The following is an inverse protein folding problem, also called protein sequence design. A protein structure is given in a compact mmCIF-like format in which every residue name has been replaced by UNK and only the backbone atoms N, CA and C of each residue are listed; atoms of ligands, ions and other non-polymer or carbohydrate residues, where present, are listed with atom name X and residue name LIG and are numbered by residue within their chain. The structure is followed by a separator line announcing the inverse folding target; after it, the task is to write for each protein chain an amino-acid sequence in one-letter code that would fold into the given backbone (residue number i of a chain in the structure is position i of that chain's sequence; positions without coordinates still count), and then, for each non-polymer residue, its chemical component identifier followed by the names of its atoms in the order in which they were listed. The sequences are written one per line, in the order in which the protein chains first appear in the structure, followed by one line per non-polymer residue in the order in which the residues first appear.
data_IF_805990622260
#
_entry.id   IF_805990622260
#
_cell.length_a   1.000
_cell.length_b   1.000
_cell.length_c   1.000
_cell.angle_alpha   90.00
_cell.angle_beta   90.00
_cell.angle_gamma   90.00
#
_symmetry.space_group_name_H-M   'P 1'
#
loop_
_entity.id
_entity.type
_entity.pdbx_description
1 polymer ?
#
# COMPACT_ATOMS: atom_id res chain seq x y z
N UNK A 1 24.46 -3.96 5.92
CA UNK A 1 24.24 -4.65 6.93
C UNK A 1 22.92 -5.66 6.63
N UNK A 2 23.45 -7.03 7.03
CA UNK A 2 23.14 -8.37 6.74
C UNK A 2 21.68 -7.93 7.51
N UNK A 3 20.42 -8.19 6.81
CA UNK A 3 19.62 -8.87 7.62
C UNK A 3 19.56 -10.41 8.18
N UNK A 4 18.89 -10.67 8.90
CA UNK A 4 18.54 -11.15 10.25
C UNK A 4 17.80 -12.67 8.66
N UNK A 5 16.66 -12.07 8.42
CA UNK A 5 15.81 -12.73 7.31
C UNK A 5 16.68 -12.86 6.00
N UNK A 6 16.83 -14.08 5.08
CA UNK A 6 18.07 -14.19 4.36
C UNK A 6 17.07 -15.28 3.79
N UNK A 7 17.04 -15.10 2.36
CA UNK A 7 16.71 -16.57 1.52
C UNK A 7 17.03 -17.86 1.69
N UNK A 8 16.60 -19.03 1.75
CA UNK A 8 16.89 -20.30 2.03
C UNK A 8 18.19 -20.51 0.89
N UNK A 9 19.46 -21.57 0.96
CA UNK A 9 20.47 -21.63 -0.38
C UNK A 9 19.13 -22.55 -1.35
N UNK A 10 18.08 -23.30 -1.14
CA UNK A 10 17.37 -23.65 -2.26
C UNK A 10 16.62 -22.35 -2.96
N UNK A 11 16.42 -21.80 -2.04
CA UNK A 11 15.63 -20.06 -3.06
C UNK A 11 16.39 -19.54 -3.47
N UNK A 12 18.01 -19.06 -3.63
CA UNK A 12 18.87 -18.91 -4.30
C UNK A 12 19.15 -19.24 -5.28
N UNK A 13 18.97 -20.66 -5.34
CA UNK A 13 19.76 -21.58 -6.31
C UNK A 13 18.98 -21.46 -7.53
N UNK A 14 17.17 -21.42 -7.07
CA UNK A 14 16.14 -21.54 -8.38
C UNK A 14 15.82 -20.01 -8.33
N UNK A 15 16.31 -18.61 -8.02
CA UNK A 15 16.26 -17.50 -8.05
C UNK A 15 14.94 -17.05 -7.74
N UNK A 16 14.24 -17.85 -6.63
CA UNK A 16 13.39 -17.13 -5.86
C UNK A 16 13.37 -16.53 -4.80
N UNK A 17 12.82 -15.33 -4.96
CA UNK A 17 12.56 -14.06 -4.15
C UNK A 17 12.19 -14.14 -2.79
N UNK A 18 11.11 -14.97 -2.31
CA UNK A 18 10.21 -15.87 -1.47
C UNK A 18 10.87 -16.19 -0.25
N UNK A 19 10.88 -15.32 1.11
CA UNK A 19 11.58 -16.22 2.77
C UNK A 19 10.60 -17.06 3.06
N UNK A 20 9.67 -17.76 2.37
CA UNK A 20 9.20 -18.74 3.19
C UNK A 20 9.99 -20.02 3.57
N UNK A 21 11.14 -20.52 2.85
CA UNK A 21 11.83 -21.68 3.57
C UNK A 21 13.07 -21.33 4.01
N UNK A 22 13.03 -19.97 4.81
CA UNK A 22 13.75 -19.19 5.15
C UNK A 22 13.70 -19.87 6.68
N UNK A 23 14.81 -20.46 7.54
CA UNK A 23 14.72 -21.20 9.08
C UNK A 23 14.00 -19.68 9.44
N UNK A 24 14.56 -18.51 9.63
CA UNK A 24 14.28 -17.55 10.62
C UNK A 24 13.30 -16.81 10.47
N UNK A 25 12.53 -16.82 9.12
CA UNK A 25 10.64 -16.35 8.42
C UNK A 25 9.88 -17.33 9.46
N UNK A 26 9.98 -18.56 9.39
CA UNK A 26 9.38 -19.78 9.63
C UNK A 26 9.13 -19.80 10.72
N UNK A 27 10.40 -18.95 11.99
CA UNK A 27 10.43 -18.94 13.00
C UNK A 27 9.77 -17.83 13.75
N UNK A 28 9.77 -17.03 12.74
CA UNK A 28 9.22 -15.23 13.12
C UNK A 28 7.90 -15.42 12.47
N UNK A 29 7.26 -16.03 11.75
CA UNK A 29 6.02 -16.48 11.14
C UNK A 29 5.01 -17.39 12.56
N UNK A 30 5.88 -18.57 13.32
CA UNK A 30 5.23 -19.07 14.32
C UNK A 30 5.34 -18.32 15.38
N UNK A 31 6.53 -17.91 15.51
CA UNK A 31 6.47 -16.79 17.11
C UNK A 31 5.08 -15.84 16.89
N UNK A 32 4.80 -15.14 15.99
CA UNK A 32 3.91 -14.30 15.75
C UNK A 32 2.41 -14.56 15.93
N UNK A 33 2.40 -15.88 15.67
CA UNK A 33 1.04 -16.41 15.88
C UNK A 33 1.11 -17.21 17.07
N UNK A 34 1.56 -17.62 17.85
CA UNK A 34 1.77 -17.85 19.20
C UNK A 34 2.07 -16.40 19.99
N UNK A 35 1.94 -15.53 19.85
CA UNK A 35 2.59 -14.28 21.02
C UNK A 35 2.30 -13.13 20.58
N UNK A 36 2.07 -11.88 21.52
CA UNK A 36 1.44 -10.78 20.23
C UNK A 36 2.66 -9.83 20.61
N UNK A 37 3.00 -8.91 19.72
CA UNK A 37 3.95 -7.66 19.59
C UNK A 37 4.59 -7.20 21.21
N UNK A 38 3.13 -7.12 22.02
CA UNK A 38 3.05 -6.58 23.27
C UNK A 38 4.09 -7.72 23.80
N UNK A 39 4.06 -9.05 23.74
CA UNK A 39 5.13 -10.05 24.89
C UNK A 39 6.71 -9.80 24.00
N UNK A 40 6.60 -9.95 23.16
CA UNK A 40 8.30 -9.62 22.35
C UNK A 40 8.62 -9.08 22.47
N UNK A 41 7.77 -7.32 22.40
CA UNK A 41 8.45 -6.35 22.46
C UNK A 41 7.93 -5.24 23.13
N UNK A 42 8.35 -5.33 24.40
CA UNK A 42 7.79 -5.14 25.90
C UNK A 42 7.80 -3.48 25.77
N UNK A 43 9.15 -3.15 25.28
CA UNK A 43 9.75 -1.76 25.43
C UNK A 43 8.96 -0.78 24.12
N UNK A 44 8.61 -1.65 22.81
CA UNK A 44 8.20 -1.17 21.85
C UNK A 44 8.84 -0.75 21.02
N UNK A 45 9.88 -0.83 20.75
CA UNK A 45 11.12 -0.47 19.89
C UNK A 45 10.88 -0.75 18.62
N UNK A 46 10.96 0.58 17.52
CA UNK A 46 10.97 0.38 16.25
C UNK A 46 12.04 0.78 15.62
N UNK A 47 12.74 0.17 14.90
CA UNK A 47 13.81 0.23 14.51
C UNK A 47 13.85 1.25 12.99
N UNK A 48 12.40 1.47 12.56
CA UNK A 48 12.25 2.65 11.50
C UNK A 48 12.25 3.99 12.51
N UNK A 49 12.14 4.33 13.12
CA UNK A 49 12.05 5.68 14.06
C UNK A 49 13.35 6.08 13.86
N UNK A 50 14.28 5.52 14.16
CA UNK A 50 15.59 5.90 13.92
C UNK A 50 15.84 6.44 12.42
N UNK A 51 15.66 5.64 11.28
CA UNK A 51 15.67 5.22 10.13
C UNK A 51 14.91 6.72 9.41
N UNK A 52 13.76 6.95 9.98
CA UNK A 52 13.13 8.34 9.85
C UNK A 52 13.23 9.27 10.34
N UNK A 53 13.97 9.72 11.30
CA UNK A 53 13.90 10.82 11.56
C UNK A 53 15.89 11.15 11.15
N UNK A 54 16.38 10.31 10.79
CA UNK A 54 18.03 10.54 9.84
C UNK A 54 17.80 10.86 8.78
N UNK A 55 16.42 10.23 8.23
CA UNK A 55 16.10 10.82 6.69
C UNK A 55 15.10 11.55 6.21
N UNK A 56 14.56 12.02 7.05
CA UNK A 56 13.07 12.73 6.94
C UNK A 56 13.12 14.29 7.80
N UNK A 57 13.29 15.52 6.98
CA UNK A 57 13.57 16.88 6.99
C UNK A 57 12.18 16.97 7.59
N UNK A 58 11.07 16.69 8.82
CA UNK A 58 9.64 17.05 9.13
C UNK A 58 9.57 18.48 8.84
N UNK A 59 10.21 19.47 9.26
CA UNK A 59 9.57 21.00 9.17
C UNK A 59 9.68 21.05 7.80
N UNK A 60 10.78 20.66 6.95
CA UNK A 60 10.34 20.81 5.45
C UNK A 60 9.49 20.39 5.08
N UNK A 61 9.05 18.83 5.35
CA UNK A 61 7.99 18.31 5.06
C UNK A 61 6.84 18.80 4.88
N UNK A 62 6.41 19.58 5.84
CA UNK A 62 5.12 20.22 6.60
C UNK A 62 4.75 21.63 6.07
N UNK A 63 6.20 22.30 5.55
CA UNK A 63 6.24 23.48 5.18
C UNK A 63 6.01 23.00 3.36
N UNK A 64 6.01 21.91 2.82
CA UNK A 64 6.05 21.61 1.11
C UNK A 64 5.13 22.42 0.50
N UNK A 65 5.07 22.99 -0.65
CA UNK A 65 3.70 23.15 -1.44
C UNK A 65 3.16 21.99 -1.92
N UNK A 66 3.69 20.87 -1.86
CA UNK A 66 2.80 19.60 -1.78
C UNK A 66 2.25 18.84 -0.73
N UNK A 67 1.03 18.62 -1.21
CA UNK A 67 0.10 18.11 0.12
C UNK A 67 0.25 16.64 0.08
N UNK A 68 0.70 16.55 1.35
CA UNK A 68 0.53 14.79 1.70
C UNK A 68 -0.33 14.59 2.36
N UNK A 69 -0.75 12.99 2.47
CA UNK A 69 -2.01 12.59 2.63
C UNK A 69 -1.46 11.34 3.22
N UNK A 70 -1.61 10.73 4.45
CA UNK A 70 -1.38 9.55 5.30
C UNK A 70 -2.38 9.07 5.99
N UNK A 71 -2.24 7.67 5.83
CA UNK A 71 -3.79 6.98 6.32
C UNK A 71 -3.05 6.09 7.47
N UNK A 72 -3.97 6.63 8.92
CA UNK A 72 -3.73 5.69 9.80
C UNK A 72 -4.77 4.64 10.06
N UNK A 73 -5.09 3.02 10.77
CA UNK A 73 -6.71 3.09 10.91
C UNK A 73 -6.53 3.08 12.68
N UNK A 74 -7.67 3.83 13.09
CA UNK A 74 -7.40 3.95 14.45
C UNK A 74 -8.36 2.27 14.78
N UNK A 75 -8.01 1.89 16.00
CA UNK A 75 -7.55 0.54 16.05
C UNK A 75 -8.91 0.22 16.86
N UNK A 76 -9.58 0.98 17.73
CA UNK A 76 -11.17 0.85 18.46
C UNK A 76 -12.21 0.93 17.36
N UNK A 77 -11.97 1.73 16.44
CA UNK A 77 -13.15 1.80 15.37
C UNK A 77 -13.06 1.15 14.18
N UNK A 78 -12.12 0.59 13.86
CA UNK A 78 -11.72 0.20 12.00
C UNK A 78 -11.65 1.33 11.47
N UNK A 79 -11.43 2.59 11.41
CA UNK A 79 -11.89 3.78 10.44
C UNK A 79 -10.17 4.10 10.14
N UNK A 80 -10.18 4.55 8.65
CA UNK A 80 -9.10 5.28 8.51
C UNK A 80 -8.87 6.82 8.98
N UNK A 81 -8.09 7.30 9.53
CA UNK A 81 -7.75 8.69 9.79
C UNK A 81 -6.82 9.29 8.79
N UNK A 82 -6.83 10.38 8.15
CA UNK A 82 -6.24 10.75 6.92
C UNK A 82 -5.23 11.87 7.42
N UNK A 83 -4.22 11.58 7.67
CA UNK A 83 -3.16 13.04 8.31
C UNK A 83 -2.66 13.24 7.15
N UNK A 84 -2.13 14.67 7.78
CA UNK A 84 -2.07 15.84 6.30
C UNK A 84 -0.70 16.92 7.07
N UNK A 85 0.18 17.79 5.99
CA UNK A 85 0.44 18.49 6.05
C UNK A 85 -0.35 19.99 7.43
N UNK A 86 -0.06 20.48 8.05
CA UNK A 86 1.47 20.38 9.20
C UNK A 86 1.36 19.48 9.77
N UNK A 87 0.93 18.09 9.64
CA UNK A 87 0.35 17.52 11.42
C UNK A 87 1.37 16.00 10.83
N UNK A 88 1.98 16.12 10.02
CA UNK A 88 2.89 14.74 9.70
C UNK A 88 4.13 14.49 10.71
N UNK A 89 4.46 13.53 11.60
CA UNK A 89 5.38 13.42 12.45
C UNK A 89 5.42 12.07 12.09
N UNK A 90 7.07 11.59 12.88
CA UNK A 90 6.95 10.03 13.07
C UNK A 90 6.38 9.25 13.43
N UNK A 91 5.66 9.51 14.30
CA UNK A 91 4.55 8.54 15.09
C UNK A 91 3.61 8.44 13.63
N UNK A 92 3.30 9.14 13.30
CA UNK A 92 2.10 9.49 11.68
C UNK A 92 2.34 8.40 10.94
N UNK A 93 3.55 8.50 10.45
CA UNK A 93 4.37 7.58 9.55
C UNK A 93 4.52 5.94 10.00
N UNK A 94 5.23 5.97 11.27
CA UNK A 94 5.48 4.40 12.18
C UNK A 94 4.04 4.33 11.97
N UNK A 95 2.84 4.71 12.32
CA UNK A 95 1.69 4.41 12.38
C UNK A 95 0.95 4.01 11.17
N UNK A 96 1.17 4.17 10.01
CA UNK A 96 0.57 3.92 8.94
C UNK A 96 1.03 2.92 8.54
N UNK A 97 2.14 2.38 8.79
CA UNK A 97 3.24 1.43 8.18
C UNK A 97 3.01 0.07 9.76
N UNK A 98 2.12 0.17 10.73
CA UNK A 98 2.10 -0.29 11.70
C UNK A 98 1.36 -1.69 11.66
N UNK A 99 2.21 -2.53 11.03
CA UNK A 99 1.66 -4.28 11.12
C UNK A 99 1.19 -5.02 12.62
N UNK A 100 0.12 -4.89 12.93
CA UNK A 100 -0.32 -5.44 14.29
C UNK A 100 -0.15 -6.69 14.81
N UNK A 101 0.73 -7.51 13.90
CA UNK A 101 1.17 -8.59 14.30
C UNK A 101 2.76 -8.79 14.33
N UNK A 102 3.97 -7.04 13.87
CA UNK A 102 4.55 -7.03 14.46
C UNK A 102 5.29 -6.02 15.55
N UNK A 103 3.85 -5.12 15.32
CA UNK A 103 4.15 -4.11 16.27
C UNK A 103 3.09 -3.73 17.09
N UNK A 104 3.44 -3.20 18.42
CA UNK A 104 2.30 -2.13 19.29
C UNK A 104 1.50 -1.30 18.47
N UNK A 105 0.54 -1.22 18.38
CA UNK A 105 -0.06 0.01 18.36
C UNK A 105 0.39 1.83 18.49
N UNK A 106 0.38 2.51 17.37
CA UNK A 106 1.26 3.28 17.71
C UNK A 106 0.17 4.20 17.99
N UNK A 107 0.48 5.16 19.39
CA UNK A 107 -0.83 5.89 19.91
C UNK A 107 -0.51 7.64 19.27
N UNK A 108 -1.85 8.13 19.16
CA UNK A 108 -1.53 9.93 18.54
C UNK A 108 -2.56 10.30 19.25
N UNK A 109 -2.70 11.03 20.35
CA UNK A 109 -3.17 12.33 21.19
C UNK A 109 -4.29 10.93 21.68
N UNK A 110 -3.55 10.06 22.08
CA UNK A 110 -3.99 9.19 23.20
C UNK A 110 -5.24 8.45 22.53
N UNK A 111 -5.00 8.10 21.07
CA UNK A 111 -6.19 7.00 20.08
C UNK A 111 -5.07 5.93 19.47
N UNK A 112 -5.28 4.57 19.62
CA UNK A 112 -4.14 3.91 19.18
C UNK A 112 -4.49 3.76 17.44
N UNK A 113 -3.68 3.41 16.98
CA UNK A 113 -4.06 3.06 15.52
C UNK A 113 -2.68 2.16 14.60
N UNK A 114 -3.06 1.30 13.54
CA UNK A 114 -2.66 0.37 12.63
C UNK A 114 -2.16 0.93 11.73
N UNK A 115 -1.98 0.40 10.70
CA UNK A 115 -1.31 0.48 9.13
C UNK A 115 -2.94 0.84 8.59
N UNK A 116 -2.43 1.76 7.66
CA UNK A 116 -3.62 2.58 7.00
C UNK A 116 -4.45 1.40 6.03
N UNK A 117 -3.49 0.67 5.41
CA UNK A 117 -4.42 -0.28 4.37
C UNK A 117 -5.00 -1.20 4.66
N UNK A 118 -5.56 -1.51 6.25
CA UNK A 118 -6.68 -1.89 6.21
C UNK A 118 -7.90 -1.08 6.99
N UNK A 119 -8.08 0.19 6.52
CA UNK A 119 -8.94 1.05 6.24
C UNK A 119 -9.18 1.85 5.39
N UNK A 120 -8.02 2.17 3.83
CA UNK A 120 -7.98 2.45 2.71
C UNK A 120 -6.14 2.18 2.31
N UNK A 121 -6.21 1.54 0.77
CA UNK A 121 -5.23 2.02 0.33
C UNK A 121 -5.06 1.51 -1.16
N UNK A 122 -5.14 3.14 -1.56
CA UNK A 122 -5.05 4.35 -1.21
C UNK A 122 -6.42 4.73 -0.50
N UNK A 123 -6.29 5.66 -0.14
CA UNK A 123 -7.53 6.98 0.14
C UNK A 123 -7.79 7.89 -0.76
N UNK A 124 -7.90 7.75 -1.68
CA UNK A 124 -8.74 9.24 -2.68
C UNK A 124 -9.27 9.92 -2.47
N UNK A 125 -10.30 9.77 -1.42
CA UNK A 125 -11.47 11.10 -0.95
C UNK A 125 -10.47 12.06 -0.47
N UNK A 126 -9.41 12.55 0.27
CA UNK A 126 -8.40 13.67 0.44
C UNK A 126 -8.19 14.18 -1.11
N UNK A 127 -7.59 13.31 -2.39
CA UNK A 127 -7.30 13.99 -3.43
C UNK A 127 -8.22 14.36 -4.11
N UNK A 128 -9.67 13.78 -3.73
CA UNK A 128 -10.70 14.81 -4.82
C UNK A 128 -11.33 15.93 -4.11
N UNK A 129 -11.10 16.20 -2.97
CA UNK A 129 -11.81 17.34 -2.10
C UNK A 129 -10.40 18.54 -2.05
N UNK A 130 -9.47 18.19 -2.16
CA UNK A 130 -8.16 19.19 -1.43
C UNK A 130 -7.27 19.31 -2.70
N UNK A 131 -7.21 18.29 -3.63
CA UNK A 131 -6.55 18.36 -4.86
C UNK A 131 -6.78 19.40 -6.03
N UNK A 132 -5.89 20.35 -6.67
CA UNK A 132 -6.68 20.88 -7.74
C UNK A 132 -6.06 20.17 -9.20
N UNK A 133 -6.20 19.24 -9.03
CA UNK A 133 -5.89 17.70 -10.04
C UNK A 133 -7.11 16.84 -10.69
N UNK A 134 -7.42 16.66 -11.67
CA UNK A 134 -8.65 15.86 -11.77
C UNK A 134 -7.49 14.57 -12.19
N UNK A 135 -6.08 14.43 -12.50
CA UNK A 135 -5.70 13.49 -12.66
C UNK A 135 -5.19 12.77 -11.44
N UNK A 136 -5.13 11.68 -11.36
CA UNK A 136 -4.65 10.32 -10.28
C UNK A 136 -3.92 9.59 -11.27
N UNK A 137 -2.69 9.20 -10.39
CA UNK A 137 -1.55 8.27 -11.22
C UNK A 137 -1.17 7.43 -9.76
N UNK A 138 -2.36 5.71 -9.98
CA UNK A 138 -2.22 5.09 -8.77
C UNK A 138 -0.91 4.32 -9.25
N UNK A 139 0.31 4.16 -8.55
CA UNK A 139 1.44 3.03 -8.40
C UNK A 139 0.95 1.98 -7.52
N UNK A 140 0.54 1.05 -8.20
CA UNK A 140 0.12 -0.59 -7.72
C UNK A 140 1.32 -1.34 -7.47
N UNK A 141 1.13 -1.90 -6.15
CA UNK A 141 2.47 -2.85 -5.97
C UNK A 141 1.46 -4.04 -5.76
N UNK A 142 0.79 -4.19 -5.35
CA UNK A 142 -0.32 -5.46 -5.07
C UNK A 142 -1.10 -5.81 -6.15
N UNK A 143 -1.06 -6.83 -6.61
CA UNK A 143 -1.53 -7.02 -8.17
C UNK A 143 -3.60 -7.38 -7.18
N UNK A 144 -4.25 -6.67 -8.31
CA UNK A 144 -5.91 -7.18 -8.10
C UNK A 144 -5.88 -8.10 -8.42
N UNK A 145 -5.50 -8.53 -9.71
CA UNK A 145 -5.94 -10.01 -10.42
C UNK A 145 -4.62 -11.20 -10.34
N UNK A 146 -4.88 -12.27 -9.53
CA UNK A 146 -3.96 -13.13 -9.75
C UNK A 146 -4.62 -14.65 -10.47
N UNK A 147 -4.37 -15.37 -11.23
CA UNK A 147 -4.57 -16.41 -12.06
C UNK A 147 -4.42 -17.53 -11.33
N UNK A 148 -5.38 -17.94 -11.55
CA UNK A 148 -5.54 -19.90 -10.77
C UNK A 148 -6.76 -19.42 -9.46
N UNK A 149 -6.30 -20.65 -8.85
CA UNK A 149 -7.35 -20.90 -7.82
C UNK A 149 -5.82 -21.68 -6.37
N UNK A 150 -5.52 -20.43 -5.62
CA UNK A 150 -4.71 -21.06 -4.61
C UNK A 150 -5.33 -22.29 -3.49
N UNK A 151 -4.48 -23.28 -3.55
CA UNK A 151 -4.41 -24.56 -3.17
C UNK A 151 -4.03 -25.28 -2.47
N UNK A 152 -3.07 -24.39 -1.46
CA UNK A 152 -2.07 -24.67 -0.06
C UNK A 152 -2.83 -23.75 1.06
N UNK A 153 -2.65 -23.77 2.11
CA UNK A 153 -3.08 -22.72 2.58
C UNK A 153 -2.16 -21.44 3.27
N UNK A 154 -1.31 -21.90 2.62
CA UNK A 154 -0.45 -20.30 1.86
C UNK A 154 -0.56 -19.63 1.04
N UNK A 155 -0.91 -20.43 0.13
CA UNK A 155 -1.56 -19.34 -1.18
C UNK A 155 -2.92 -19.00 -1.11
N UNK A 156 -3.41 -19.33 -0.36
CA UNK A 156 -4.79 -19.11 0.04
C UNK A 156 -4.95 -17.73 1.49
N UNK A 157 -3.69 -18.03 2.49
CA UNK A 157 -3.33 -16.56 3.01
C UNK A 157 -3.27 -15.41 2.51
N UNK A 158 -2.27 -15.89 1.65
CA UNK A 158 -1.75 -14.59 0.75
C UNK A 158 -2.77 -14.26 0.14
N UNK A 159 -3.25 -15.11 -0.90
CA UNK A 159 -4.61 -14.70 -1.94
C UNK A 159 -5.73 -13.45 -1.02
N UNK A 160 -5.81 -14.44 0.60
CA UNK A 160 -6.85 -13.57 1.19
C UNK A 160 -6.36 -11.78 1.81
N UNK A 161 -4.95 -12.01 2.03
CA UNK A 161 -4.28 -10.73 2.33
C UNK A 161 -4.20 -9.67 1.29
N UNK A 162 -3.90 -9.95 0.37
CA UNK A 162 -4.45 -9.22 -1.53
C UNK A 162 -5.75 -8.79 -1.02
N UNK A 163 -6.81 -9.38 -1.23
CA UNK A 163 -8.07 -9.33 -1.42
C UNK A 163 -8.02 -8.70 -0.48
N UNK A 164 -8.04 -8.46 1.03
CA UNK A 164 -8.51 -7.88 1.74
C UNK A 164 -7.81 -6.30 1.44
N UNK A 165 -6.36 -6.14 1.54
CA UNK A 165 -5.69 -4.90 0.95
C UNK A 165 -6.38 -4.35 0.22
N UNK A 166 -6.33 -4.95 -0.96
CA UNK A 166 -7.44 -4.38 -2.11
C UNK A 166 -8.83 -3.67 -2.00
N UNK A 167 -9.45 -4.31 -1.00
CA UNK A 167 -10.88 -3.98 -1.31
C UNK A 167 -10.94 -2.72 -1.23
N UNK A 168 -10.64 -2.00 -0.79
CA UNK A 168 -10.67 -0.55 -0.21
C UNK A 168 -10.39 0.17 -1.60
N UNK A 169 -9.74 -0.18 -2.05
CA UNK A 169 -9.22 0.96 -3.81
C UNK A 169 -10.31 -0.17 -4.72
N UNK A 170 -10.53 -1.16 -4.44
CA UNK A 170 -11.72 -1.59 -5.67
C UNK A 170 -12.96 -0.76 -5.08
N UNK A 171 -13.52 -0.43 -3.98
CA UNK A 171 -14.61 -0.15 -3.74
C UNK A 171 -14.56 1.56 -4.01
N UNK A 172 -13.55 1.89 -3.81
CA UNK A 172 -13.26 3.64 -4.34
C UNK A 172 -13.13 4.07 -5.99
N UNK A 173 -12.30 2.44 -6.92
CA UNK A 173 -12.52 3.19 -8.51
C UNK A 173 -13.79 2.43 -8.70
N UNK A 174 -14.58 1.65 -8.36
CA UNK A 174 -16.23 1.48 -8.42
C UNK A 174 -16.90 2.78 -8.57
N UNK A 175 -16.99 3.40 -7.26
CA UNK A 175 -17.38 4.61 -6.92
C UNK A 175 -17.40 5.45 -7.86
N UNK A 176 -15.93 5.36 -8.32
CA UNK A 176 -16.34 6.47 -9.52
C UNK A 176 -16.51 5.43 -11.12
N UNK A 177 -16.71 5.27 -11.12
CA UNK A 177 -17.20 4.40 -12.14
C UNK A 177 -18.56 4.48 -12.30
N UNK A 178 -19.34 4.71 -11.19
CA UNK A 178 -20.59 4.76 -11.25
C UNK A 178 -20.79 6.00 -11.44
N UNK A 179 -20.26 7.01 -10.72
CA UNK A 179 -20.42 8.47 -10.47
C UNK A 179 -19.81 9.16 -12.11
N UNK A 180 -18.89 8.68 -12.66
CA UNK A 180 -18.74 8.69 -14.07
C UNK A 180 -20.15 8.78 -14.80
N UNK A 181 -20.80 8.20 -14.66
CA UNK A 181 -22.05 7.57 -15.90
C UNK A 181 -23.19 8.46 -15.13
N UNK A 182 -23.14 8.25 -13.77
CA UNK A 182 -24.53 9.09 -13.24
C UNK A 182 -24.64 10.51 -11.87
N UNK A 183 -23.26 11.04 -12.06
CA UNK A 183 -22.85 12.25 -11.86
C UNK A 183 -24.20 13.89 -12.08
N UNK A 184 -24.77 13.98 -11.57
CA UNK A 184 -25.39 15.10 -11.43
C UNK A 184 -24.34 16.30 -12.39
N UNK A 185 -25.44 16.83 -13.22
CA UNK A 185 -24.48 17.97 -13.89
C UNK A 185 -24.34 19.58 -13.38
N UNK A 186 -24.35 19.00 -11.76
CA UNK A 186 -23.83 20.67 -11.27
C UNK A 186 -22.59 20.40 -10.43
N UNK A 187 -22.08 21.31 -10.23
CA UNK A 187 -20.60 21.45 -9.48
C UNK A 187 -21.16 20.93 -7.55
N UNK A 188 -21.11 19.58 -7.86
CA UNK A 188 -20.67 18.77 -6.52
C UNK A 188 -20.09 17.78 -6.12
N UNK A 189 -20.02 17.06 -4.97
CA UNK A 189 -18.41 16.50 -3.99
C UNK A 189 -18.56 14.67 -5.31
N UNK A 190 -19.85 14.58 -6.15
CA UNK A 190 -20.00 13.68 -6.98
C UNK A 190 -19.49 13.67 -7.92
N UNK A 191 -19.57 14.79 -8.83
CA UNK A 191 -19.13 15.50 -9.73
C UNK A 191 -17.76 15.44 -9.97
N UNK A 192 -17.31 15.96 -9.07
CA UNK A 192 -15.62 15.72 -8.85
C UNK A 192 -15.09 14.43 -8.86
N UNK A 193 -15.99 13.37 -8.46
CA UNK A 193 -15.72 12.07 -8.37
C UNK A 193 -15.25 11.45 -9.79
N UNK A 194 -16.45 11.60 -10.28
CA UNK A 194 -16.72 11.47 -11.46
C UNK A 194 -16.09 11.93 -12.74
N UNK A 195 -15.51 13.29 -12.71
CA UNK A 195 -14.39 13.77 -13.70
C UNK A 195 -13.26 13.27 -12.95
N UNK A 196 -12.14 12.66 -12.11
CA UNK A 196 -11.23 11.91 -11.98
C UNK A 196 -10.89 11.24 -12.95
N UNK A 197 -9.62 11.47 -13.94
CA UNK A 197 -8.67 10.83 -14.71
C UNK A 197 -7.85 10.07 -14.03
N UNK A 198 -8.04 8.92 -13.82
CA UNK A 198 -7.31 7.77 -12.98
C UNK A 198 -6.40 6.89 -14.22
N UNK A 199 -5.36 6.87 -13.58
CA UNK A 199 -4.05 6.25 -14.51
C UNK A 199 -3.77 4.91 -14.00
N UNK A 200 -2.69 4.04 -13.85
CA UNK A 200 -2.20 3.29 -13.21
C UNK A 200 -0.69 3.06 -13.89
N UNK A 201 0.16 2.98 -12.70
CA UNK A 201 1.21 1.98 -13.31
C UNK A 201 1.27 0.67 -12.13
N UNK A 202 1.41 -0.33 -12.95
CA UNK A 202 1.29 -1.64 -12.63
C UNK A 202 2.41 -2.52 -13.25
N UNK A 203 3.17 -3.71 -12.34
CA UNK A 203 3.75 -4.50 -13.37
C UNK A 203 3.46 -5.77 -13.24
N UNK A 204 3.31 -6.19 -14.08
CA UNK A 204 3.32 -8.25 -14.01
C UNK A 204 4.23 -9.23 -13.21
N UNK A 205 5.31 -8.78 -13.40
CA UNK A 205 6.58 -8.98 -12.41
C UNK A 205 5.75 -8.91 -10.89
N UNK A 206 5.33 -8.79 -10.45
CA UNK A 206 4.67 -8.27 -8.94
C UNK A 206 3.58 -10.14 -8.39
N UNK A 207 3.43 -10.47 -10.05
CA UNK A 207 2.77 -11.87 -9.70
C UNK A 207 4.05 -13.01 -9.55
N UNK A 208 4.98 -12.81 -9.21
CA UNK A 208 6.13 -13.50 -8.93
C UNK A 208 6.37 -14.10 -7.31
N UNK A 209 5.64 -12.50 -6.53
CA UNK A 209 6.20 -12.48 -5.30
C UNK A 209 4.82 -12.61 -4.37
N UNK A 210 5.60 -13.26 -2.94
CA UNK A 210 4.69 -13.46 -2.35
C UNK A 210 4.48 -12.37 -0.85
N UNK A 211 3.53 -12.78 0.34
CA UNK A 211 3.59 -12.14 1.45
C UNK A 211 5.09 -12.23 2.07
N UNK A 212 5.93 -13.17 1.64
CA UNK A 212 7.01 -13.41 2.32
C UNK A 212 8.27 -12.43 2.35
N UNK A 213 8.17 -12.25 0.98
CA UNK A 213 8.99 -11.20 -0.35
C UNK A 213 9.08 -9.79 0.37
N UNK A 214 8.05 -9.31 1.28
CA UNK A 214 7.35 -8.13 1.48
C UNK A 214 8.76 -7.87 2.78
N UNK A 215 9.48 -9.00 3.33
CA UNK A 215 10.10 -8.82 4.06
C UNK A 215 11.84 -9.16 4.15
N UNK A 216 11.78 -9.42 2.52
CA UNK A 216 13.18 -9.48 2.00
C UNK A 216 13.80 -8.03 1.92
N UNK A 217 14.64 -7.90 2.91
CA UNK A 217 15.50 -6.57 2.94
C UNK A 217 16.66 -6.61 2.07
N UNK A 218 17.35 -7.94 1.39
CA UNK A 218 18.27 -7.84 0.57
C UNK A 218 18.74 -7.15 -0.38
N UNK A 219 19.56 -6.55 -0.73
CA UNK A 219 20.18 -5.48 -1.63
C UNK A 219 19.59 -5.33 -2.77
N UNK A 220 20.07 -7.24 -3.48
CA UNK A 220 20.06 -7.39 -4.71
C UNK A 220 18.44 -7.50 -4.76
N UNK A 221 17.34 -7.92 -4.12
CA UNK A 221 16.02 -7.91 -4.53
C UNK A 221 15.35 -6.64 -4.02
N UNK A 222 15.98 -5.14 -3.36
CA UNK A 222 15.82 -3.95 -3.13
C UNK A 222 16.31 -3.29 -4.62
N UNK A 223 17.26 -3.68 -5.22
CA UNK A 223 17.54 -3.49 -7.10
C UNK A 223 16.67 -3.85 -7.76
N UNK A 224 16.47 -4.97 -7.94
CA UNK A 224 15.44 -5.77 -8.82
C UNK A 224 14.14 -5.03 -9.01
N UNK A 225 13.42 -4.77 -7.02
CA UNK A 225 12.36 -4.14 -7.06
C UNK A 225 12.51 -2.61 -7.53
N UNK A 226 13.15 -2.39 -7.98
CA UNK A 226 13.31 -0.35 -8.10
C UNK A 226 13.54 -0.50 -9.79
N UNK A 227 14.35 -1.48 -10.19
CA UNK A 227 14.32 -1.54 -12.21
C UNK A 227 13.17 -1.85 -12.44
N UNK A 228 12.32 -3.04 -11.62
CA UNK A 228 10.99 -3.29 -12.42
C UNK A 228 10.18 -2.12 -12.41
N UNK A 229 10.24 -1.14 -11.13
CA UNK A 229 9.39 -0.33 -10.94
C UNK A 229 10.09 1.33 -12.37
N UNK A 230 11.27 1.14 -12.26
CA UNK A 230 11.49 2.21 -13.46
C UNK A 230 11.25 1.56 -14.71
N UNK A 231 11.00 0.34 -15.17
CA UNK A 231 10.82 0.19 -16.61
C UNK A 231 9.04 -0.04 -16.33
N UNK A 232 8.56 -0.47 -15.47
CA UNK A 232 6.84 0.26 -15.58
C UNK A 232 6.57 1.68 -15.54
N UNK A 233 7.08 2.32 -15.29
CA UNK A 233 7.22 3.54 -14.88
C UNK A 233 7.68 4.54 -16.36
N UNK A 234 8.50 3.64 -16.97
CA UNK A 234 9.30 4.16 -18.53
C UNK A 234 8.04 3.90 -19.36
N UNK A 235 7.92 2.70 -19.71
CA UNK A 235 6.64 2.02 -20.26
C UNK A 235 5.32 2.84 -20.52
N UNK A 236 4.84 3.35 -18.92
CA UNK A 236 4.01 3.61 -18.82
C UNK A 236 3.77 5.42 -19.43
N UNK A 237 4.62 6.01 -18.90
CA UNK A 237 5.32 7.03 -19.57
C UNK A 237 5.44 7.34 -21.11
N UNK A 238 5.64 6.37 -21.60
CA UNK A 238 6.16 6.35 -23.25
C UNK A 238 4.92 6.09 -24.00
N UNK A 239 3.97 4.98 -22.99
CA UNK A 239 2.58 5.02 -23.89
C UNK A 239 1.50 6.28 -23.89
N UNK A 240 1.25 6.46 -22.40
CA UNK A 240 0.83 7.36 -21.78
C UNK A 240 0.98 9.00 -21.55
N UNK A 241 1.92 9.27 -21.57
CA UNK A 241 2.64 11.01 -21.58
C UNK A 241 1.51 11.85 -21.93
N UNK A 242 0.90 11.84 -23.03
CA UNK A 242 -0.23 12.71 -24.02
C UNK A 242 -1.30 12.43 -22.75
N UNK A 243 -1.36 11.70 -22.78
CA UNK A 243 -3.06 11.16 -22.21
C UNK A 243 -3.19 12.21 -21.06
N UNK A 244 -2.36 12.00 -20.02
CA UNK A 244 -2.51 12.86 -18.72
C UNK A 244 -2.72 14.05 -18.96
N UNK A 245 -3.81 14.64 -18.36
CA UNK A 245 -4.37 15.79 -18.39
C UNK A 245 -5.94 16.04 -19.75
N UNK A 246 -5.31 15.16 -19.94
CA UNK A 246 -6.85 14.93 -21.86
C UNK A 246 -7.70 13.31 -21.39
N UNK A 247 -6.97 12.63 -20.75
CA UNK A 247 -8.28 11.35 -20.58
C UNK A 247 -7.51 10.48 -19.78
N UNK A 248 -8.36 9.81 -19.65
CA UNK A 248 -8.11 8.58 -18.11
C UNK A 248 -7.77 7.55 -18.95
N UNK A 249 -6.43 7.12 -18.27
CA UNK A 249 -5.58 4.96 -18.86
C UNK A 249 -5.99 3.94 -18.21
N UNK A 250 -6.76 4.10 -17.19
CA UNK A 250 -6.75 3.29 -16.57
C UNK A 250 -8.75 2.97 -16.83
N UNK A 251 -8.99 1.71 -17.46
CA UNK A 251 -10.27 1.23 -17.73
C UNK A 251 -10.81 1.08 -16.69
N UNK A 252 -12.34 1.76 -15.98
CA UNK A 252 -12.68 1.97 -14.75
C UNK A 252 -13.90 1.22 -14.74
N UNK A 253 -14.64 0.13 -16.10
CA UNK A 253 -15.42 -0.74 -16.75
C UNK A 253 -15.34 -2.10 -15.77
N UNK A 254 -13.80 -2.51 -16.19
CA UNK A 254 -13.57 -3.34 -15.38
C UNK A 254 -13.55 -3.23 -14.04
N UNK A 255 -14.04 -2.79 -13.14
CA UNK A 255 -14.50 -2.29 -11.75
C UNK A 255 -15.52 -1.97 -11.46
N UNK A 256 -16.90 -1.55 -12.60
CA UNK A 256 -17.93 -1.75 -12.82
C UNK A 256 -18.82 -2.86 -12.15
N UNK A 257 -19.90 -2.31 -11.36
CA UNK A 257 -20.71 -3.80 -10.56
C UNK A 257 -21.39 -4.81 -11.73
N UNK A 258 -20.67 -5.85 -11.80
CA UNK A 258 -21.53 -6.80 -12.63
C UNK A 258 -22.57 -6.78 -11.78
N UNK A 259 -24.07 -6.53 -12.25
CA UNK A 259 -24.88 -7.01 -12.33
C UNK A 259 -26.15 -7.64 -13.09
N UNK A 260 -25.05 -8.71 -13.36
CA UNK A 260 -25.46 -9.76 -14.15
C UNK A 260 -26.89 -10.57 -14.07
#
# INVERSE_FOLDING_TARGET
RFSPLQRSPMDILFGNWSLENSFAYMWMDMSAKMFSPYDLNPLGDNPLTAILEGVVDFAALNHSPAKLFVTATNVETGQGRVFRNPDITVDVLLASACLPTIYKAIEIDGVPYWDGGYSGNPSLGPLVRECGSDDTVLVQINPVKRPGVPKTSRDISNRLNEVSFNSSLMKELRLISILRNDAPDHACEASKWGAMRMHCIASEAMLEFDQSSKMNAQWSFMTKLRDTGRDAASAFLKKHRRDIGVKPTLDLDLFAPDYG
#
